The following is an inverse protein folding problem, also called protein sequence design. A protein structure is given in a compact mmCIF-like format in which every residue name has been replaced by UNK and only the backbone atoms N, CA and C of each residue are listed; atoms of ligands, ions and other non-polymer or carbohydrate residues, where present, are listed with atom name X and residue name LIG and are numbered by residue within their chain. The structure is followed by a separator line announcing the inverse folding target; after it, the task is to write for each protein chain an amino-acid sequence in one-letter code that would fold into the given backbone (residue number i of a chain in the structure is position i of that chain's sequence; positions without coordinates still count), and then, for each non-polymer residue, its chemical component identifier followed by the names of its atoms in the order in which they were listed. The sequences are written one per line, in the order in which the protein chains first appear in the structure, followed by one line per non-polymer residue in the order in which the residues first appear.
data_IF_870868182935
#
_entry.id   IF_870868182935
#
_cell.length_a   1.000
_cell.length_b   1.000
_cell.length_c   1.000
_cell.angle_alpha   90.00
_cell.angle_beta   90.00
_cell.angle_gamma   90.00
#
_symmetry.space_group_name_H-M   'P 1'
#
loop_
_entity.id
_entity.type
_entity.pdbx_description
1 polymer ?
#
# COMPACT_ATOMS: atom_id res chain seq x y z
N UNK A 1 -20.29 43.14 -6.51
CA UNK A 1 -21.34 42.34 -6.09
C UNK A 1 -21.30 41.21 -6.38
N UNK A 2 -21.40 40.38 -5.28
CA UNK A 2 -21.79 39.21 -5.62
C UNK A 2 -23.11 38.47 -5.50
N UNK A 3 -23.73 37.51 -6.32
CA UNK A 3 -25.48 37.76 -6.72
C UNK A 3 -25.67 36.87 -5.33
N UNK A 4 -26.74 36.68 -4.82
CA UNK A 4 -28.00 36.30 -3.57
C UNK A 4 -27.23 34.89 -4.07
N UNK A 5 -27.00 33.77 -3.82
CA UNK A 5 -27.03 32.12 -4.32
C UNK A 5 -25.13 31.87 -4.51
N UNK A 6 -24.03 32.70 -4.18
CA UNK A 6 -22.95 32.88 -4.43
C UNK A 6 -22.57 32.23 -2.81
N UNK A 7 -22.11 31.38 -2.14
CA UNK A 7 -21.48 30.37 -1.26
C UNK A 7 -19.95 30.86 -1.29
N UNK A 8 -19.43 31.83 -0.88
CA UNK A 8 -18.37 31.97 -0.87
C UNK A 8 -17.41 30.97 0.28
N UNK A 9 -16.57 29.60 -0.76
CA UNK A 9 -15.76 28.82 -0.36
C UNK A 9 -14.32 29.00 -0.07
N UNK A 10 -13.76 29.16 1.35
CA UNK A 10 -12.30 29.13 1.28
C UNK A 10 -12.07 27.73 1.42
N UNK A 11 -11.10 26.79 0.71
CA UNK A 11 -10.19 26.12 1.38
C UNK A 11 -9.38 26.17 2.21
N UNK A 12 -9.23 24.91 3.13
CA UNK A 12 -7.99 24.97 3.54
C UNK A 12 -7.27 24.44 2.96
N UNK A 13 -5.73 24.44 2.45
CA UNK A 13 -5.17 23.55 1.85
C UNK A 13 -4.47 23.17 2.17
N UNK A 14 -3.75 23.17 3.28
CA UNK A 14 -3.23 22.74 4.38
C UNK A 14 -3.58 21.16 5.25
N UNK A 15 -5.42 21.21 5.17
CA UNK A 15 -5.86 20.25 5.50
C UNK A 15 -5.46 18.67 4.22
N UNK A 16 -5.68 19.08 2.88
CA UNK A 16 -5.43 18.46 2.28
C UNK A 16 -3.99 18.04 2.19
N UNK A 17 -2.88 18.76 2.54
CA UNK A 17 -1.59 18.21 2.54
C UNK A 17 -1.45 17.05 3.51
N UNK A 18 -2.40 17.66 4.79
CA UNK A 18 -1.82 16.96 5.90
C UNK A 18 -2.61 15.29 6.09
N UNK A 19 -4.14 15.68 5.32
CA UNK A 19 -5.39 14.46 5.63
C UNK A 19 -4.99 12.94 5.86
N UNK A 20 -3.67 12.89 4.74
CA UNK A 20 -3.13 11.56 3.99
C UNK A 20 -2.18 10.71 4.81
N UNK A 21 -1.36 11.88 6.20
CA UNK A 21 -0.75 11.95 6.91
C UNK A 21 -1.46 11.46 8.64
N UNK A 22 -2.62 11.21 8.18
CA UNK A 22 -3.29 11.16 9.80
C UNK A 22 -2.77 9.74 10.25
N UNK A 23 -2.60 9.57 11.75
CA UNK A 23 -1.97 8.03 11.98
C UNK A 23 -3.29 7.15 11.58
N UNK A 24 -4.52 7.50 11.56
CA UNK A 24 -5.67 6.32 11.18
C UNK A 24 -5.76 6.31 10.16
N UNK A 25 -5.52 7.21 8.87
CA UNK A 25 -5.81 6.63 7.36
C UNK A 25 -4.07 5.54 6.95
N UNK A 26 -3.14 6.02 7.76
CA UNK A 26 -1.66 5.41 7.63
C UNK A 26 -2.06 3.85 8.08
N UNK A 27 -2.68 3.85 9.46
CA UNK A 27 -2.81 2.71 9.60
C UNK A 27 -3.96 1.32 9.17
N UNK A 28 -5.09 2.49 8.43
CA UNK A 28 -5.99 1.68 7.58
C UNK A 28 -4.55 1.06 6.27
N UNK A 29 -4.23 1.91 5.76
CA UNK A 29 -3.05 1.07 4.86
C UNK A 29 -2.37 0.01 5.31
N UNK A 30 -1.83 0.64 6.47
CA UNK A 30 -1.06 -0.44 6.59
C UNK A 30 -1.83 -2.14 6.60
N UNK A 31 -2.98 -1.94 7.40
CA UNK A 31 -3.83 -3.10 7.76
C UNK A 31 -4.03 -4.19 6.42
N UNK A 32 -4.24 -3.33 5.17
CA UNK A 32 -4.37 -3.83 3.85
C UNK A 32 -2.83 -4.45 3.31
N UNK A 33 -1.96 -3.97 4.31
CA UNK A 33 -0.52 -4.66 3.07
C UNK A 33 -0.19 -5.82 3.87
N UNK A 34 -0.42 -5.50 5.39
CA UNK A 34 -0.40 -6.87 6.20
C UNK A 34 -1.29 -8.07 6.05
N UNK A 35 -2.61 -7.59 5.66
CA UNK A 35 -3.80 -8.63 5.45
C UNK A 35 -3.11 -8.79 4.06
N UNK A 36 -2.65 -8.12 3.15
CA UNK A 36 -1.66 -8.82 1.68
C UNK A 36 -0.25 -9.47 1.91
N UNK A 37 0.18 -9.09 2.40
CA UNK A 37 1.73 -9.74 2.66
C UNK A 37 1.57 -11.25 3.79
N UNK A 38 0.55 -11.75 3.99
CA UNK A 38 0.07 -12.76 5.03
C UNK A 38 -0.26 -13.76 4.10
N UNK A 39 -1.26 -13.49 3.04
CA UNK A 39 -1.77 -14.26 1.85
C UNK A 39 -0.34 -14.85 0.97
N UNK A 40 0.68 -13.26 0.84
CA UNK A 40 1.18 -13.52 -0.54
C UNK A 40 2.67 -14.41 0.39
N UNK A 41 2.95 -14.73 1.81
CA UNK A 41 3.77 -15.75 2.33
C UNK A 41 3.12 -16.99 2.28
N UNK A 42 1.72 -17.62 2.58
CA UNK A 42 0.53 -18.16 2.78
C UNK A 42 1.01 -19.27 1.19
N UNK A 43 0.51 -18.25 0.12
CA UNK A 43 0.51 -18.91 -1.21
C UNK A 43 1.85 -18.88 -1.86
N UNK A 44 2.78 -18.23 -1.47
CA UNK A 44 4.15 -18.59 -2.23
C UNK A 44 4.94 -19.64 -2.25
N UNK A 45 5.22 -19.98 -3.31
CA UNK A 45 5.90 -21.04 -3.71
C UNK A 45 7.32 -21.67 -2.55
N UNK A 46 7.61 -22.82 -2.06
CA UNK A 46 8.23 -23.03 -1.03
C UNK A 46 9.43 -23.81 -1.90
N UNK A 47 10.82 -23.54 -1.92
CA UNK A 47 11.87 -24.26 -2.14
C UNK A 47 12.98 -23.94 -1.29
N UNK A 48 13.09 -22.97 -1.10
CA UNK A 48 14.31 -23.20 -0.16
C UNK A 48 13.87 -21.82 1.09
N UNK A 49 12.71 -21.19 1.21
CA UNK A 49 12.05 -20.58 2.05
C UNK A 49 12.61 -18.91 2.01
N UNK A 50 13.49 -18.75 1.13
CA UNK A 50 14.35 -17.92 0.52
C UNK A 50 13.01 -16.78 0.11
N UNK A 51 12.50 -17.04 -1.06
CA UNK A 51 11.61 -15.81 -1.36
C UNK A 51 10.72 -15.32 -0.10
N UNK A 52 9.89 -16.15 0.53
CA UNK A 52 9.13 -16.24 1.39
C UNK A 52 9.71 -15.23 2.80
N UNK A 53 10.41 -15.45 2.93
CA UNK A 53 11.72 -15.23 4.34
C UNK A 53 11.56 -13.49 3.42
N UNK A 54 12.35 -13.31 2.18
CA UNK A 54 12.12 -12.21 1.65
C UNK A 54 11.09 -11.29 1.13
N UNK A 55 9.75 -11.66 1.82
CA UNK A 55 8.46 -10.78 1.60
C UNK A 55 8.32 -9.86 3.26
N UNK A 56 8.31 -9.08 2.92
CA UNK A 56 8.43 -8.30 3.95
C UNK A 56 7.37 -6.37 3.33
N UNK A 57 7.01 -5.69 4.27
CA UNK A 57 6.51 -4.31 4.14
C UNK A 57 7.64 -3.53 4.57
N UNK A 58 7.71 -2.32 2.81
CA UNK A 58 8.48 -1.10 3.36
C UNK A 58 7.20 -0.05 3.16
N UNK A 59 7.83 1.36 3.94
CA UNK A 59 7.13 2.44 3.88
C UNK A 59 7.89 3.91 2.83
N UNK A 60 7.25 3.99 1.79
CA UNK A 60 8.06 5.16 1.42
C UNK A 60 7.21 6.19 1.63
N UNK A 61 7.99 7.38 2.11
CA UNK A 61 7.77 8.84 2.28
C UNK A 61 7.24 9.94 0.85
N UNK A 62 6.48 10.03 0.84
CA UNK A 62 5.82 10.91 -0.87
C UNK A 62 5.26 12.11 0.21
N UNK A 63 5.18 13.01 -0.79
CA UNK A 63 4.92 14.61 -0.36
C UNK A 63 3.60 14.80 0.17
N UNK A 64 2.36 14.30 0.27
CA UNK A 64 1.21 14.09 0.56
C UNK A 64 1.20 13.33 1.68
N UNK A 65 1.64 12.12 1.37
CA UNK A 65 0.99 10.43 2.10
C UNK A 65 2.28 9.53 1.88
N UNK A 66 2.36 8.75 2.85
CA UNK A 66 3.24 7.71 3.00
C UNK A 66 2.26 6.48 1.98
N UNK A 67 3.15 5.59 1.49
CA UNK A 67 3.07 5.13 0.58
C UNK A 67 3.39 3.22 1.46
N UNK A 68 2.87 2.47 1.42
CA UNK A 68 3.05 0.92 2.19
C UNK A 68 2.86 0.90 0.96
N UNK A 69 4.09 -0.66 0.65
CA UNK A 69 4.68 -1.51 -0.04
C UNK A 69 4.74 -3.30 0.54
N UNK A 70 4.05 -4.15 -0.59
CA UNK A 70 4.66 -5.26 0.18
C UNK A 70 6.13 -5.41 -0.97
N UNK A 71 7.53 -6.16 -0.65
CA UNK A 71 8.28 -6.20 -1.15
C UNK A 71 8.99 -7.34 -1.09
N UNK A 72 9.25 -8.03 -1.93
CA UNK A 72 10.23 -8.99 -2.36
C UNK A 72 11.98 -8.74 -2.44
N UNK A 73 12.96 -8.79 -1.24
CA UNK A 73 14.44 -8.74 -1.42
C UNK A 73 14.97 -10.16 -2.23
N UNK A 74 14.18 -11.15 -2.44
CA UNK A 74 15.06 -12.07 -2.76
C UNK A 74 15.59 -12.26 -4.61
N UNK A 75 16.48 -12.32 -4.58
CA UNK A 75 17.00 -12.36 -6.10
C UNK A 75 16.60 -12.42 -6.97
N UNK A 76 15.42 -14.20 -7.23
CA UNK A 76 14.85 -14.53 -8.04
C UNK A 76 13.65 -13.97 -7.74
N UNK A 77 12.66 -13.14 -7.06
CA UNK A 77 11.68 -12.58 -7.23
C UNK A 77 11.09 -12.15 -7.91
N UNK A 78 11.99 -11.31 -8.69
CA UNK A 78 11.05 -11.04 -10.40
C UNK A 78 10.89 -12.26 -10.91
N UNK A 79 11.78 -12.79 -11.33
CA UNK A 79 11.49 -14.66 -11.99
C UNK A 79 10.72 -15.36 -11.62
N UNK A 80 10.17 -15.53 -10.27
CA UNK A 80 9.28 -16.08 -9.82
C UNK A 80 8.01 -15.42 -9.81
N UNK A 81 7.51 -14.33 -9.76
CA UNK A 81 6.60 -13.13 -9.72
C UNK A 81 5.71 -13.39 -11.57
N UNK A 82 6.83 -13.47 -12.29
CA UNK A 82 6.72 -13.84 -13.67
C UNK A 82 6.20 -14.89 -14.44
N UNK A 83 6.43 -15.89 -13.23
CA UNK A 83 5.58 -17.04 -13.54
C UNK A 83 4.11 -17.29 -12.52
N UNK A 84 4.18 -16.54 -11.53
CA UNK A 84 3.43 -17.15 -10.47
C UNK A 84 2.69 -16.12 -10.58
N UNK A 85 2.87 -14.75 -10.54
CA UNK A 85 1.90 -13.57 -10.00
C UNK A 85 1.89 -13.79 -8.49
N UNK A 86 2.65 -14.20 -8.07
CA UNK A 86 1.91 -14.65 -6.52
C UNK A 86 1.41 -13.08 -5.35
N UNK A 87 2.43 -12.27 -5.57
CA UNK A 87 2.31 -10.59 -5.21
C UNK A 87 1.09 -9.95 -5.77
N UNK A 88 0.66 -10.03 -7.09
CA UNK A 88 0.07 -9.68 -7.69
C UNK A 88 -1.39 -9.90 -7.21
N UNK A 89 -1.48 -11.17 -7.13
CA UNK A 89 -2.90 -12.14 -6.46
C UNK A 89 -2.71 -11.60 -5.09
N UNK A 90 -2.01 -11.60 -3.82
CA UNK A 90 -1.84 -11.79 -3.04
C UNK A 90 -3.03 -10.07 -2.60
N UNK A 91 -2.23 -8.72 -3.44
CA UNK A 91 -2.73 -7.67 -3.34
C UNK A 91 -4.22 -7.48 -3.85
N UNK A 92 -4.59 -8.26 -4.88
CA UNK A 92 -5.99 -8.37 -5.51
C UNK A 92 -6.88 -9.17 -4.24
N UNK A 93 -6.73 -10.05 -3.46
CA UNK A 93 -7.06 -10.94 -2.19
C UNK A 93 -7.48 -9.79 -1.29
N UNK A 94 -6.62 -9.00 -0.88
CA UNK A 94 -6.57 -7.98 0.40
C UNK A 94 -7.14 -6.93 0.18
N UNK A 95 -7.92 -6.65 -1.41
CA UNK A 95 -8.71 -5.59 -1.69
C UNK A 95 -10.02 -5.51 -0.81
N UNK A 96 -10.38 -4.62 -0.15
CA UNK A 96 -11.98 -4.52 0.88
C UNK A 96 -12.24 -3.86 -0.35
#
# INVERSE_FOLDING_TARGET
MARSGDTEVEFNPRFFEEVLRQPRVERLVDAVAEDALAKMQADAPRDTEEYVNGLHIEHRESRYRRVTRVVGSDEKTLLIESKTGNMARGLKQAKR
#
